data_IF_091021269553
#
_entry.id   IF_091021269553
#
_cell.length_a   1.000
_cell.length_b   1.000
_cell.length_c   1.000
_cell.angle_alpha   90.00
_cell.angle_beta   90.00
_cell.angle_gamma   90.00
#
_symmetry.space_group_name_H-M   'P 1'
#
loop_
_entity.id
_entity.type
_entity.pdbx_description
1 polymer ?
#
# COMPACT_ATOMS: atom_id res chain seq x y z
N UNK A 1 -21.15 -2.58 -11.20
CA UNK A 1 -22.61 -2.35 -11.56
C UNK A 1 -23.50 -2.28 -12.76
N UNK A 2 -22.54 -2.45 -14.24
CA UNK A 2 -23.08 -2.25 -15.60
C UNK A 2 -23.84 -3.91 -15.66
N UNK A 3 -23.58 -4.93 -15.22
CA UNK A 3 -24.44 -6.44 -15.89
C UNK A 3 -25.06 -7.01 -14.95
N UNK A 4 -26.04 -5.74 -13.68
CA UNK A 4 -26.98 -6.25 -12.72
C UNK A 4 -27.82 -6.80 -13.44
N UNK A 5 -28.01 -7.15 -14.38
CA UNK A 5 -29.38 -7.75 -14.93
C UNK A 5 -29.29 -9.46 -15.54
N UNK A 6 -28.16 -9.66 -16.07
CA UNK A 6 -27.90 -10.99 -16.26
C UNK A 6 -26.99 -11.58 -14.91
N UNK A 7 -27.63 -12.66 -14.51
CA UNK A 7 -27.13 -13.83 -13.23
C UNK A 7 -25.45 -13.95 -13.49
N UNK A 8 -25.51 -14.54 -15.05
CA UNK A 8 -24.21 -15.23 -15.15
C UNK A 8 -23.04 -13.78 -15.42
N UNK A 9 -23.63 -13.01 -16.14
CA UNK A 9 -22.59 -12.15 -16.38
C UNK A 9 -22.36 -11.56 -14.83
N UNK A 10 -23.03 -11.13 -13.98
CA UNK A 10 -22.76 -10.22 -12.74
C UNK A 10 -21.44 -11.64 -11.87
N UNK A 11 -21.70 -12.62 -12.28
CA UNK A 11 -20.87 -14.21 -11.93
C UNK A 11 -19.78 -13.76 -12.30
N UNK A 12 -19.42 -14.02 -13.45
CA UNK A 12 -18.29 -13.91 -14.70
C UNK A 12 -17.53 -12.68 -14.35
N UNK A 13 -18.06 -11.71 -14.39
CA UNK A 13 -17.66 -10.13 -13.96
C UNK A 13 -16.98 -10.11 -13.09
N UNK A 14 -17.52 -10.69 -11.85
CA UNK A 14 -17.30 -10.22 -10.37
C UNK A 14 -16.15 -11.61 -10.20
N UNK A 15 -15.96 -12.45 -10.74
CA UNK A 15 -15.10 -13.40 -10.83
C UNK A 15 -13.90 -13.03 -11.18
N UNK A 16 -13.83 -12.43 -12.43
CA UNK A 16 -12.85 -11.50 -13.03
C UNK A 16 -12.29 -10.03 -12.69
N UNK A 17 -13.22 -9.83 -11.32
CA UNK A 17 -12.64 -8.53 -10.70
C UNK A 17 -12.17 -8.65 -9.09
N UNK A 18 -12.53 -10.16 -8.98
CA UNK A 18 -11.45 -10.62 -7.46
C UNK A 18 -10.59 -11.42 -7.67
N UNK A 19 -10.33 -12.33 -9.06
CA UNK A 19 -9.09 -13.07 -9.07
C UNK A 19 -7.94 -12.27 -8.99
N UNK A 20 -7.78 -11.21 -8.83
CA UNK A 20 -6.22 -11.19 -8.45
C UNK A 20 -6.17 -10.42 -7.05
N UNK A 21 -7.51 -10.23 -6.51
CA UNK A 21 -7.47 -9.85 -4.77
C UNK A 21 -7.41 -11.43 -3.99
N UNK A 22 -7.87 -12.55 -4.86
CA UNK A 22 -7.99 -13.72 -4.38
C UNK A 22 -6.25 -14.43 -4.36
N UNK A 23 -5.66 -13.70 -5.45
CA UNK A 23 -4.04 -14.26 -5.66
C UNK A 23 -3.39 -13.23 -4.52
N UNK A 24 -3.70 -11.66 -4.32
CA UNK A 24 -2.80 -11.28 -3.32
C UNK A 24 -2.79 -11.38 -1.97
N UNK A 25 -4.44 -12.07 -1.49
CA UNK A 25 -4.56 -12.89 -0.08
C UNK A 25 -4.18 -14.20 0.14
N UNK A 26 -4.05 -15.11 -1.06
CA UNK A 26 -2.98 -15.84 -0.50
C UNK A 26 -2.05 -16.08 -0.72
N UNK A 27 -1.22 -14.76 -1.17
CA UNK A 27 0.09 -14.73 -1.26
C UNK A 27 0.35 -14.18 0.04
N UNK A 28 -0.28 -13.03 0.61
CA UNK A 28 -0.33 -12.58 2.40
C UNK A 28 -0.39 -13.28 3.27
N UNK A 29 -1.30 -14.34 2.86
CA UNK A 29 -1.40 -15.88 3.90
C UNK A 29 -0.48 -17.07 3.80
N UNK A 30 0.62 -16.82 3.14
CA UNK A 30 1.35 -17.17 2.94
C UNK A 30 2.37 -16.89 2.66
N UNK A 31 3.09 -15.17 2.62
CA UNK A 31 4.57 -14.83 3.55
C UNK A 31 4.67 -14.08 4.31
N UNK A 32 3.22 -13.64 4.91
CA UNK A 32 3.18 -12.92 6.03
C UNK A 32 3.28 -13.85 7.62
N UNK A 33 3.71 -15.32 7.68
CA UNK A 33 3.69 -16.12 8.39
C UNK A 33 5.23 -16.24 8.32
N UNK A 34 5.85 -16.56 6.73
CA UNK A 34 7.19 -16.47 6.66
C UNK A 34 7.83 -15.41 7.45
N UNK A 35 7.50 -14.01 6.73
CA UNK A 35 7.95 -12.83 7.08
C UNK A 35 8.13 -12.50 8.84
N UNK A 36 7.03 -13.17 9.74
CA UNK A 36 7.05 -12.79 11.11
C UNK A 36 7.74 -14.02 11.40
N UNK A 37 8.24 -15.32 11.05
CA UNK A 37 9.11 -16.11 11.52
C UNK A 37 9.99 -16.01 11.18
N UNK A 38 10.31 -15.55 10.26
CA UNK A 38 12.19 -15.28 10.28
C UNK A 38 12.23 -13.63 10.78
N UNK A 39 11.75 -12.74 10.86
CA UNK A 39 11.74 -11.61 12.16
C UNK A 39 11.76 -11.96 13.68
N UNK A 40 11.40 -12.91 13.57
CA UNK A 40 11.01 -13.52 15.50
C UNK A 40 12.52 -14.09 15.22
N UNK A 41 13.19 -14.91 14.63
CA UNK A 41 14.80 -15.80 14.46
C UNK A 41 15.81 -14.62 14.21
N UNK A 42 15.56 -13.60 13.42
CA UNK A 42 16.46 -12.10 13.24
C UNK A 42 16.87 -11.30 14.12
N UNK A 43 15.26 -11.55 14.63
CA UNK A 43 15.58 -10.17 15.49
C UNK A 43 14.89 -8.53 14.95
N UNK A 44 14.95 -8.73 13.06
CA UNK A 44 15.11 -7.41 12.60
C UNK A 44 14.53 -8.24 11.46
N UNK A 45 13.45 -7.79 11.09
CA UNK A 45 12.67 -7.94 9.52
C UNK A 45 13.08 -9.16 9.22
N UNK A 46 12.06 -9.57 8.51
CA UNK A 46 11.73 -10.98 7.14
C UNK A 46 12.40 -10.66 6.61
N UNK A 47 11.75 -12.36 5.22
CA UNK A 47 12.63 -12.14 3.83
C UNK A 47 12.35 -11.68 3.08
N UNK A 48 11.29 -10.45 3.15
CA UNK A 48 11.47 -9.48 2.02
C UNK A 48 12.07 -8.49 2.54
N UNK A 49 12.05 -8.17 4.06
CA UNK A 49 12.77 -6.93 4.31
C UNK A 49 13.99 -7.23 4.05
N UNK A 50 14.92 -8.06 3.69
CA UNK A 50 15.89 -8.82 4.16
C UNK A 50 16.67 -8.03 2.74
N UNK A 51 15.87 -8.72 2.01
CA UNK A 51 16.30 -8.75 0.59
C UNK A 51 15.95 -7.36 -0.30
N UNK A 52 14.74 -6.85 0.61
CA UNK A 52 14.25 -5.00 -0.05
C UNK A 52 15.19 -4.26 0.63
N UNK A 53 16.05 -4.38 1.54
CA UNK A 53 17.05 -3.77 2.31
C UNK A 53 18.37 -3.59 1.56
N UNK A 54 18.71 -5.51 1.17
CA UNK A 54 20.18 -5.14 0.53
C UNK A 54 20.03 -4.86 -1.18
N UNK A 55 18.81 -4.92 -1.76
CA UNK A 55 18.71 -4.15 -2.94
C UNK A 55 18.69 -2.20 -2.90
N UNK A 56 18.23 -1.87 -1.66
CA UNK A 56 18.38 -0.60 -1.39
C UNK A 56 18.95 -0.29 -1.60
N UNK A 57 20.19 -0.85 -0.36
CA UNK A 57 21.51 -0.46 -0.62
C UNK A 57 22.54 -0.73 -1.44
N UNK A 58 22.44 -1.91 -2.31
CA UNK A 58 23.21 -1.52 -3.56
C UNK A 58 22.20 -0.48 -4.99
N UNK A 59 21.42 -0.40 -4.51
CA UNK A 59 21.12 1.43 -5.83
C UNK A 59 21.51 2.58 -4.66
N UNK A 60 21.64 2.78 -3.81
CA UNK A 60 21.80 3.61 -2.77
C UNK A 60 23.01 3.73 -2.02
N UNK A 61 23.89 3.13 -2.35
CA UNK A 61 25.50 2.87 -1.57
C UNK A 61 25.02 2.93 0.26
N UNK A 62 26.26 3.06 0.22
CA UNK A 62 26.79 3.27 2.06
C UNK A 62 26.49 4.53 2.54
N UNK A 63 26.40 5.46 1.35
CA UNK A 63 25.82 7.05 1.86
C UNK A 63 24.72 7.44 3.00
N UNK A 64 25.01 6.99 3.74
CA UNK A 64 23.70 7.57 5.04
C UNK A 64 23.64 9.28 4.39
N UNK A 65 24.57 10.10 3.29
CA UNK A 65 24.24 11.45 3.11
C UNK A 65 23.17 11.11 1.93
N UNK A 66 21.85 11.45 1.96
CA UNK A 66 20.44 11.56 1.06
C UNK A 66 21.18 12.32 -0.75
N UNK A 67 21.57 10.65 -1.25
CA UNK A 67 21.60 11.27 -2.74
C UNK A 67 21.30 12.07 -3.54
N UNK A 68 21.17 13.33 -3.53
CA UNK A 68 20.39 14.20 -4.05
C UNK A 68 20.85 13.98 -5.49
N UNK A 69 20.13 13.17 -5.90
CA UNK A 69 19.45 12.73 -7.09
C UNK A 69 19.15 14.44 -7.08
N UNK A 70 18.89 15.02 -8.17
CA UNK A 70 17.94 16.34 -8.49
C UNK A 70 17.06 15.81 -9.27
N UNK A 71 16.06 15.15 -8.72
CA UNK A 71 15.15 14.85 -9.14
C UNK A 71 14.02 15.87 -10.27
N UNK A 72 14.64 15.63 -11.59
CA UNK A 72 14.11 16.50 -13.10
C UNK A 72 12.48 16.72 -12.88
N UNK A 73 11.48 16.07 -12.10
CA UNK A 73 10.52 16.36 -11.44
C UNK A 73 10.71 17.56 -10.53
N UNK A 74 11.49 17.86 -9.53
CA UNK A 74 12.06 18.73 -8.74
C UNK A 74 11.84 19.96 -9.24
N UNK A 75 13.33 19.79 -10.44
CA UNK A 75 13.54 21.21 -11.11
C UNK A 75 12.77 21.59 -11.60
N UNK A 76 12.03 21.00 -12.39
CA UNK A 76 10.39 21.37 -13.11
C UNK A 76 9.35 22.06 -12.26
N UNK A 77 9.29 21.28 -11.06
CA UNK A 77 7.97 21.44 -10.08
C UNK A 77 8.36 22.32 -8.96
N UNK A 78 9.58 22.78 -8.91
CA UNK A 78 10.42 23.48 -8.00
C UNK A 78 9.60 24.82 -8.13
N UNK A 79 10.24 25.05 -9.04
CA UNK A 79 9.94 27.29 -9.18
C UNK A 79 8.43 27.34 -8.69
N UNK A 80 7.46 26.34 -9.60
CA UNK A 80 6.32 26.80 -9.32
C UNK A 80 5.58 26.74 -7.85
N UNK A 81 6.56 25.43 -7.09
CA UNK A 81 5.77 25.04 -6.01
C UNK A 81 6.27 26.44 -4.96
N UNK A 82 7.43 26.96 -4.96
CA UNK A 82 7.79 28.25 -4.66
C UNK A 82 6.93 29.27 -4.54
N UNK A 83 6.39 29.79 -5.97
CA UNK A 83 5.53 30.73 -6.27
C UNK A 83 4.36 30.41 -5.38
N UNK A 84 4.04 29.73 -4.84
CA UNK A 84 2.47 29.17 -4.31
C UNK A 84 3.49 28.89 -2.70
N UNK A 85 4.19 28.45 -2.71
CA UNK A 85 4.55 28.20 -0.94
C UNK A 85 6.11 28.12 -0.46
N UNK A 86 6.54 28.94 -0.42
CA UNK A 86 8.04 28.83 -0.01
C UNK A 86 8.14 28.70 1.30
N UNK A 87 8.34 27.51 1.95
CA UNK A 87 8.56 27.36 3.15
C UNK A 87 9.91 27.65 4.02
N UNK A 88 9.94 28.16 5.36
CA UNK A 88 11.60 27.67 5.71
C UNK A 88 11.31 26.15 6.55
N UNK A 89 12.42 25.31 6.19
CA UNK A 89 13.39 24.32 6.26
C UNK A 89 13.70 24.14 7.27
N UNK A 90 14.57 25.33 8.28
CA UNK A 90 15.36 25.30 9.57
C UNK A 90 14.01 25.61 10.37
N UNK A 91 13.27 26.56 10.41
CA UNK A 91 12.06 26.88 11.46
C UNK A 91 11.27 25.85 11.08
N UNK A 92 10.81 25.37 10.47
CA UNK A 92 10.35 23.91 10.56
C UNK A 92 10.86 22.76 11.24
N UNK A 93 12.26 22.58 10.91
CA UNK A 93 12.73 20.92 11.71
C UNK A 93 13.32 21.87 13.32
N UNK A 94 13.69 23.03 13.70
CA UNK A 94 13.71 23.85 14.86
C UNK A 94 12.16 23.39 15.39
N UNK A 95 11.07 24.01 14.90
CA UNK A 95 10.22 23.42 15.77
C UNK A 95 9.71 21.80 15.67
N UNK A 96 10.58 21.33 15.05
CA UNK A 96 9.60 20.06 15.03
C UNK A 96 10.40 19.02 16.75
N UNK A 97 11.53 19.38 17.11
CA UNK A 97 12.30 18.97 18.25
C UNK A 97 11.73 19.66 19.52
N UNK A 98 10.36 20.58 19.45
CA UNK A 98 9.83 21.05 20.59
C UNK A 98 10.69 22.02 21.61
N UNK A 99 10.06 22.59 22.64
CA UNK A 99 10.83 23.24 23.45
C UNK A 99 11.44 22.55 24.36
N UNK A 100 12.53 23.01 24.88
CA UNK A 100 14.16 22.89 25.66
C UNK A 100 13.20 22.35 26.67
N UNK A 101 13.29 21.08 27.28
CA UNK A 101 12.55 20.68 28.90
C UNK A 101 13.76 21.31 30.17
N UNK A 102 12.89 22.62 31.18
CA UNK A 102 13.30 22.96 32.05
C UNK A 102 13.62 21.28 33.02
N UNK A 103 15.21 21.89 33.51
CA UNK A 103 15.56 20.84 34.72
C UNK A 103 15.04 21.61 35.99
N UNK A 104 14.34 21.16 36.81
CA UNK A 104 14.24 21.73 38.18
C UNK A 104 15.89 21.79 39.16
N UNK A 105 17.03 22.96 39.43
CA UNK A 105 17.86 22.91 40.09
C UNK A 105 17.57 23.75 41.75
N UNK A 106 16.50 23.39 41.89
CA UNK A 106 15.87 24.15 43.46
C UNK A 106 15.12 25.45 43.15
N UNK A 107 15.50 26.80 44.26
CA UNK A 107 14.82 27.77 44.41
C UNK A 107 14.99 28.84 43.22
N UNK A 108 14.28 28.80 42.25
CA UNK A 108 14.49 29.83 41.20
C UNK A 108 15.24 29.64 39.94
N UNK A 109 15.89 28.19 39.95
CA UNK A 109 17.27 28.38 39.18
C UNK A 109 15.92 27.09 38.06
N UNK A 110 15.93 28.02 36.88
CA UNK A 110 15.60 26.80 35.67
C UNK A 110 16.59 26.38 34.65
N UNK A 111 17.10 25.41 34.19
CA UNK A 111 18.18 24.88 33.19
C UNK A 111 17.57 24.46 32.31
N UNK A 112 18.35 24.61 31.37
CA UNK A 112 17.88 23.41 30.02
C UNK A 112 19.06 23.06 28.97
N UNK A 113 18.74 21.53 28.47
CA UNK A 113 19.94 20.72 28.60
C UNK A 113 19.25 20.55 27.02
N UNK A 114 20.30 21.03 25.80
CA UNK A 114 20.00 21.05 24.89
C UNK A 114 20.83 20.43 24.06
N UNK A 115 20.64 19.36 23.40
CA UNK A 115 20.98 18.54 22.46
C UNK A 115 21.75 19.07 21.41
N UNK A 116 22.77 18.16 20.60
CA UNK A 116 24.01 19.29 19.37
C UNK A 116 22.89 18.86 18.43
N UNK A 117 21.93 18.72 18.65
CA UNK A 117 21.22 18.67 17.04
C UNK A 117 20.18 19.59 16.75
N UNK A 118 19.38 19.98 18.09
CA UNK A 118 18.73 21.11 18.48
C UNK A 118 20.01 22.27 18.25
N UNK A 119 20.43 22.32 19.09
CA UNK A 119 21.94 23.19 18.90
C UNK A 119 22.41 24.03 17.40
N UNK A 120 22.25 22.74 16.60
CA UNK A 120 22.43 23.11 15.25
C UNK A 120 21.17 23.36 14.41
N UNK A 121 19.76 23.19 14.80
CA UNK A 121 18.86 23.31 14.38
C UNK A 121 18.62 24.87 14.09
N UNK A 122 18.50 25.43 15.59
CA UNK A 122 18.80 26.97 16.21
C UNK A 122 19.55 27.84 15.55
N UNK A 123 21.19 27.59 15.81
CA UNK A 123 21.93 28.03 14.70
C UNK A 123 21.37 28.76 13.54
N UNK A 124 20.38 27.20 12.52
CA UNK A 124 20.38 27.79 11.28
C UNK A 124 19.72 28.67 11.16
N UNK A 125 18.86 28.95 12.36
CA UNK A 125 17.22 29.71 12.13
C UNK A 125 17.81 31.27 12.68
N UNK A 126 18.67 31.55 13.46
CA UNK A 126 19.01 32.65 14.21
C UNK A 126 20.29 32.72 14.60
N UNK A 127 21.22 32.82 13.59
CA UNK A 127 22.70 32.62 14.21
C UNK A 127 23.34 33.27 14.93
N UNK A 128 22.95 34.65 14.71
CA UNK A 128 23.34 35.94 15.55
C UNK A 128 23.08 35.78 17.04
N UNK A 129 21.47 35.67 17.14
CA UNK A 129 21.00 35.67 18.42
C UNK A 129 21.16 34.16 18.75
N UNK A 130 21.45 33.09 18.61
CA UNK A 130 22.19 31.97 18.91
C UNK A 130 23.32 32.57 19.88
N UNK A 131 24.66 33.10 19.29
CA UNK A 131 25.65 33.34 19.56
C UNK A 131 25.63 34.82 20.78
N UNK A 132 24.40 35.48 20.73
CA UNK A 132 24.79 36.76 21.40
C UNK A 132 23.62 36.93 22.80
N UNK A 133 22.82 35.58 22.51
CA UNK A 133 21.87 35.61 23.31
C UNK A 133 21.50 34.33 24.87
N UNK A 134 22.16 33.10 24.18
CA UNK A 134 22.56 32.22 25.24
C UNK A 134 23.33 32.21 25.94
N UNK A 135 23.25 32.00 27.11
CA UNK A 135 24.19 31.51 28.02
C UNK A 135 24.69 30.14 28.79
N UNK A 136 25.43 30.31 28.68
CA UNK A 136 25.98 28.50 28.74
C UNK A 136 26.02 28.34 30.85
N UNK A 137 25.42 27.24 31.18
CA UNK A 137 25.24 27.10 32.39
C UNK A 137 26.49 27.04 33.70
N UNK A 138 27.10 28.05 34.41
CA UNK A 138 28.06 27.83 35.37
C UNK A 138 27.43 26.76 36.57
N UNK A 139 28.06 25.60 36.52
CA UNK A 139 28.32 24.66 37.43
C UNK A 139 27.18 23.34 37.54
N UNK A 140 27.47 22.26 38.17
CA UNK A 140 27.06 21.17 38.49
C UNK A 140 25.95 20.39 37.59
N UNK A 141 25.27 20.80 36.62
CA UNK A 141 24.07 20.55 35.99
C UNK A 141 24.95 19.54 34.53
N UNK A 142 25.63 18.41 34.69
CA UNK A 142 25.30 17.74 33.46
C UNK A 142 24.50 16.89 32.57
N UNK A 143 24.51 17.53 31.62
CA UNK A 143 23.34 16.79 30.60
C UNK A 143 24.47 15.56 30.05
N UNK A 144 23.05 14.31 29.88
CA UNK A 144 23.71 13.49 29.54
C UNK A 144 24.32 13.37 27.79
N UNK A 145 23.87 14.43 26.90
CA UNK A 145 23.68 14.31 25.77
C UNK A 145 23.42 15.77 25.44
N UNK A 146 24.66 16.98 25.08
CA UNK A 146 24.31 18.02 25.11
C UNK A 146 25.03 19.11 26.00
N UNK A 147 24.54 20.38 25.51
CA UNK A 147 25.25 21.88 25.87
C UNK A 147 23.96 22.68 27.02
N UNK A 148 24.47 23.02 28.45
CA UNK A 148 23.21 23.27 29.30
C UNK A 148 23.59 24.79 28.44
N UNK A 149 22.05 25.27 29.28
CA UNK A 149 22.03 26.95 29.18
C UNK A 149 20.60 26.92 29.99
N UNK A 150 20.76 28.65 30.44
CA UNK A 150 20.17 28.95 31.56
C UNK A 150 18.83 29.69 30.52
N UNK A 151 18.81 30.14 29.48
CA UNK A 151 17.91 30.68 28.92
C UNK A 151 17.12 30.40 27.63
N UNK A 152 17.28 29.00 27.07
CA UNK A 152 17.17 28.26 26.28
C UNK A 152 15.44 28.29 25.87
N UNK A 153 14.53 28.50 27.17
CA UNK A 153 13.24 28.58 27.11
C UNK A 153 12.99 29.78 26.32
N UNK A 154 13.52 31.13 26.81
CA UNK A 154 13.34 31.98 26.46
C UNK A 154 13.99 32.70 25.10
N UNK A 155 14.74 32.15 24.69
CA UNK A 155 15.22 31.61 23.82
C UNK A 155 15.04 31.17 22.46
N UNK A 156 14.22 29.72 22.74
CA UNK A 156 12.79 29.53 21.75
C UNK A 156 11.54 30.10 21.65
N UNK A 157 10.87 30.76 22.85
CA UNK A 157 9.79 31.73 22.27
C UNK A 157 10.00 32.28 21.67
N UNK A 158 11.27 33.56 21.72
CA UNK A 158 11.33 34.65 21.25
C UNK A 158 11.51 34.43 19.94
N UNK A 159 12.65 33.50 19.47
CA UNK A 159 13.06 33.21 17.78
C UNK A 159 12.78 32.15 17.10
N UNK A 160 12.48 30.81 17.93
CA UNK A 160 12.01 30.37 17.13
C UNK A 160 10.27 29.81 16.75
N UNK A 161 9.45 30.20 17.94
CA UNK A 161 8.45 29.64 18.04
C UNK A 161 7.44 30.98 17.24
N UNK A 162 8.24 31.99 17.48
CA UNK A 162 7.74 33.31 16.57
C UNK A 162 7.99 33.54 15.56
N UNK A 163 9.20 32.34 14.69
CA UNK A 163 9.39 32.63 13.84
C UNK A 163 8.69 32.25 12.61
N UNK A 164 8.58 32.65 11.44
CA UNK A 164 7.61 32.51 10.24
C UNK A 164 7.74 30.97 9.71
N UNK A 165 7.20 30.48 9.26
CA UNK A 165 7.10 28.90 8.73
C UNK A 165 6.80 29.47 6.99
N UNK A 166 6.28 30.09 6.75
CA UNK A 166 5.94 30.35 5.38
C UNK A 166 6.87 31.57 5.12
N UNK A 167 7.91 31.96 4.30
CA UNK A 167 8.86 33.13 4.40
C UNK A 167 8.28 33.31 2.95
N UNK A 168 7.82 33.06 1.43
CA UNK A 168 7.22 33.91 1.00
C UNK A 168 6.41 33.09 0.06
N UNK A 169 6.21 33.49 -1.48
CA UNK A 169 4.69 33.06 -2.28
C UNK A 169 3.44 33.29 -1.96
N UNK A 170 2.62 33.14 -2.90
CA UNK A 170 1.33 33.58 -2.47
C UNK A 170 0.61 33.46 -0.92
N UNK A 171 1.26 32.47 -0.48
CA UNK A 171 0.47 32.27 0.82
C UNK A 171 1.18 33.02 1.97
N UNK A 172 1.81 34.05 1.93
CA UNK A 172 2.43 34.74 2.80
C UNK A 172 1.91 35.48 3.44
N UNK A 173 1.12 36.31 3.02
CA UNK A 173 0.46 37.36 3.76
C UNK A 173 -0.75 36.52 4.25
N UNK A 174 -0.98 35.25 4.43
CA UNK A 174 -2.18 35.24 5.27
C UNK A 174 -1.75 34.24 6.68
N UNK A 175 -0.40 33.93 6.73
CA UNK A 175 0.51 33.77 8.33
C UNK A 175 0.29 32.51 8.00
N UNK A 176 1.19 31.51 8.98
CA UNK A 176 1.53 30.57 8.46
C UNK A 176 0.33 29.49 9.24
N UNK A 177 -0.58 29.43 10.38
CA UNK A 177 -1.73 28.89 9.86
C UNK A 177 -2.61 28.54 9.01
N UNK A 178 -3.27 30.00 8.34
CA UNK A 178 -3.76 30.03 7.39
C UNK A 178 -3.44 29.64 6.01
N UNK A 179 -2.45 30.12 5.86
CA UNK A 179 -1.17 29.92 5.01
C UNK A 179 -1.22 28.34 4.81
N UNK A 180 -1.14 26.81 5.85
CA UNK A 180 -0.77 25.78 5.94
C UNK A 180 -2.03 25.00 5.34
N UNK A 181 -3.15 25.59 6.17
CA UNK A 181 -4.71 25.31 5.93
C UNK A 181 -4.80 25.25 4.37
N UNK A 182 -5.14 26.65 3.84
CA UNK A 182 -5.23 26.65 2.21
C UNK A 182 -3.79 26.03 1.49
N UNK A 183 -2.87 26.00 2.11
CA UNK A 183 -2.03 25.47 1.09
C UNK A 183 -2.12 23.98 0.86
N UNK A 184 -2.65 23.36 2.05
CA UNK A 184 -2.95 22.22 1.93
C UNK A 184 -4.42 21.24 1.25
N UNK A 185 -5.30 22.23 0.98
CA UNK A 185 -6.33 22.42 0.77
C UNK A 185 -6.17 22.20 -0.80
N UNK A 186 -5.69 23.45 -1.57
CA UNK A 186 -5.56 23.78 -2.60
C UNK A 186 -4.41 22.46 -3.12
N UNK A 187 -3.13 22.41 -2.73
CA UNK A 187 -2.88 20.89 -2.83
C UNK A 187 -3.55 19.62 -2.96
N UNK A 188 -4.29 19.20 -2.61
CA UNK A 188 -5.30 18.33 -2.56
C UNK A 188 -6.23 18.10 -3.37
N UNK A 189 -6.65 19.50 -3.68
CA UNK A 189 -7.44 19.66 -4.88
C UNK A 189 -6.89 19.77 -5.72
N UNK A 190 -5.26 19.90 -6.36
CA UNK A 190 -4.63 19.68 -7.45
C UNK A 190 -4.22 18.65 -8.22
N UNK A 191 -4.02 17.82 -6.81
CA UNK A 191 -3.19 16.19 -6.28
C UNK A 191 -4.52 15.65 -6.88
N UNK A 192 -5.92 15.71 -6.56
CA UNK A 192 -7.12 14.75 -6.93
C UNK A 192 -7.74 15.21 -8.19
N UNK A 193 -7.44 16.58 -8.66
CA UNK A 193 -7.50 16.71 -10.47
C UNK A 193 -6.83 16.12 -11.31
N UNK A 194 -5.21 16.21 -10.74
CA UNK A 194 -4.09 15.72 -11.98
C UNK A 194 -4.52 14.18 -11.96
N UNK A 195 -4.43 13.63 -10.53
CA UNK A 195 -4.72 11.99 -10.66
C UNK A 195 -6.40 11.63 -11.54
N UNK A 196 -7.26 12.42 -11.45
CA UNK A 196 -8.85 12.35 -11.99
C UNK A 196 -8.40 12.48 -13.62
N UNK A 197 -7.50 13.73 -13.91
CA UNK A 197 -7.10 13.69 -15.40
C UNK A 197 -6.17 12.85 -16.16
N UNK A 198 -5.25 12.30 -15.33
CA UNK A 198 -4.47 11.32 -15.58
C UNK A 198 -5.31 10.59 -15.83
N UNK A 199 -6.10 9.73 -15.74
CA UNK A 199 -6.95 8.19 -15.08
C UNK A 199 -7.35 8.90 -16.35
N UNK A 200 -8.54 9.78 -16.77
CA UNK A 200 -9.53 10.01 -18.10
C UNK A 200 -8.67 9.91 -19.01
N UNK A 201 -7.20 10.59 -18.97
CA UNK A 201 -6.50 10.84 -20.50
C UNK A 201 -6.24 9.40 -20.61
N UNK A 202 -5.16 8.61 -19.87
CA UNK A 202 -5.14 7.30 -19.82
C UNK A 202 -6.35 6.26 -20.68
N UNK A 203 -7.45 6.28 -19.79
CA UNK A 203 -8.46 5.71 -20.26
C UNK A 203 -8.85 6.00 -21.49
N UNK A 204 -9.03 7.04 -21.75
CA UNK A 204 -9.78 7.53 -22.89
C UNK A 204 -8.72 7.20 -24.50
N UNK A 205 -7.07 7.26 -24.06
CA UNK A 205 -6.30 6.96 -25.16
C UNK A 205 -6.45 5.27 -25.39
N UNK A 206 -6.38 4.42 -23.92
CA UNK A 206 -5.76 3.32 -24.30
C UNK A 206 -6.74 2.06 -24.32
N UNK A 207 -8.26 2.63 -24.00
CA UNK A 207 -9.20 1.47 -24.34
C UNK A 207 -9.61 0.99 -25.26
N UNK A 208 -9.38 1.77 -26.80
CA UNK A 208 -9.31 1.49 -27.91
C UNK A 208 -8.55 0.56 -28.62
N UNK A 209 -6.91 0.61 -28.38
CA UNK A 209 -5.83 -0.11 -28.81
C UNK A 209 -6.06 -1.40 -27.73
N UNK A 210 -5.36 -1.49 -26.25
CA UNK A 210 -5.76 -2.33 -25.37
C UNK A 210 -7.17 -3.28 -25.54
N UNK A 211 -8.17 -3.22 -25.96
CA UNK A 211 -9.27 -3.73 -26.20
C UNK A 211 -8.68 -4.76 -27.02
N UNK A 212 -7.95 -4.27 -28.54
CA UNK A 212 -7.63 -5.31 -29.07
C UNK A 212 -6.31 -6.33 -28.84
N UNK A 213 -5.21 -5.42 -28.36
CA UNK A 213 -4.27 -6.18 -27.64
C UNK A 213 -4.62 -7.11 -26.89
N UNK A 214 -5.31 -6.98 -26.13
CA UNK A 214 -6.29 -7.77 -24.92
C UNK A 214 -6.74 -9.35 -25.84
N UNK A 215 -7.75 -9.15 -26.43
CA UNK A 215 -8.15 -10.04 -27.28
C UNK A 215 -7.02 -11.06 -28.32
N UNK A 216 -6.51 -10.29 -28.75
CA UNK A 216 -5.32 -11.01 -29.01
C UNK A 216 -4.28 -12.04 -27.81
N UNK A 217 -4.21 -11.49 -26.17
CA UNK A 217 -3.91 -11.84 -25.85
C UNK A 217 -4.41 -13.42 -24.69
N UNK A 218 -5.97 -13.22 -25.43
CA UNK A 218 -6.34 -14.37 -24.77
C UNK A 218 -6.24 -15.76 -24.99
N UNK A 219 -5.61 -15.84 -26.90
CA UNK A 219 -5.27 -16.84 -27.02
C UNK A 219 -3.73 -17.09 -27.35
N UNK A 220 -2.77 -16.76 -26.33
CA UNK A 220 -1.53 -16.99 -26.16
C UNK A 220 -1.27 -17.56 -24.65
N UNK A 221 -0.10 -18.25 -24.74
CA UNK A 221 0.18 -18.79 -23.00
C UNK A 221 0.17 -17.48 -22.15
N UNK A 222 0.05 -18.32 -21.13
CA UNK A 222 -0.76 -17.46 -19.82
C UNK A 222 0.84 -16.80 -19.41
N UNK A 223 2.03 -17.34 -19.48
CA UNK A 223 3.10 -16.70 -19.06
C UNK A 223 3.26 -15.45 -19.83
N UNK A 224 3.03 -15.31 -21.09
CA UNK A 224 2.94 -14.24 -22.22
C UNK A 224 1.46 -12.77 -22.06
N UNK A 225 0.63 -13.83 -21.42
CA UNK A 225 -0.60 -12.98 -20.94
C UNK A 225 -0.12 -12.28 -20.03
N UNK A 226 0.84 -12.33 -18.86
CA UNK A 226 1.50 -11.95 -17.99
C UNK A 226 2.51 -11.15 -18.50
N UNK A 227 2.93 -10.92 -19.65
CA UNK A 227 4.22 -9.90 -20.06
C UNK A 227 3.12 -8.50 -20.76
N UNK A 228 2.25 -9.12 -21.26
CA UNK A 228 0.76 -8.33 -21.98
C UNK A 228 0.12 -7.44 -20.71
N UNK A 229 -0.06 -8.10 -19.62
CA UNK A 229 -0.48 -7.35 -18.33
C UNK A 229 0.57 -6.23 -17.84
N UNK A 230 1.54 -6.75 -17.96
CA UNK A 230 3.00 -5.83 -17.73
C UNK A 230 2.98 -4.69 -18.62
N UNK A 231 3.12 -4.79 -19.42
CA UNK A 231 3.36 -3.73 -20.58
C UNK A 231 1.94 -3.09 -20.67
N UNK A 232 0.89 -3.14 -20.70
CA UNK A 232 -0.16 -2.41 -20.80
C UNK A 232 -0.37 -1.92 -19.34
N UNK A 233 0.34 -2.12 -18.27
CA UNK A 233 0.46 -1.45 -17.08
C UNK A 233 1.06 0.06 -16.85
N UNK A 234 2.77 -0.51 -17.28
CA UNK A 234 3.33 0.80 -17.69
C UNK A 234 2.91 1.72 -18.47
N UNK A 235 2.63 0.98 -20.01
CA UNK A 235 2.27 1.92 -20.82
C UNK A 235 1.05 2.76 -19.98
N UNK A 236 0.13 2.17 -19.39
CA UNK A 236 -1.28 2.98 -18.78
C UNK A 236 -1.23 3.92 -17.39
N UNK A 237 0.29 3.37 -16.81
CA UNK A 237 0.12 3.42 -15.41
C UNK A 237 -0.75 3.30 -14.34
N UNK A 238 -1.69 2.63 -14.51
CA UNK A 238 -2.33 1.91 -13.89
C UNK A 238 -3.28 0.95 -13.92
N UNK A 239 -3.30 -0.18 -12.71
CA UNK A 239 -3.65 -1.22 -13.49
C UNK A 239 -5.31 -1.98 -12.74
N UNK A 240 -5.64 -0.48 -12.32
CA UNK A 240 -7.14 -0.45 -12.05
C UNK A 240 -8.15 -0.07 -13.31
N UNK A 241 -6.91 0.38 -14.62
CA UNK A 241 -7.49 1.19 -15.25
C UNK A 241 -7.53 -0.28 -16.25
N UNK A 242 -6.22 -1.02 -16.54
CA UNK A 242 -6.56 -2.09 -16.90
C UNK A 242 -7.38 -3.37 -16.06
N UNK A 243 -7.97 -3.20 -15.51
CA UNK A 243 -8.50 -4.48 -14.18
C UNK A 243 -10.18 -4.01 -15.15
N UNK A 244 -10.42 -2.89 -15.06
CA UNK A 244 -11.58 -2.14 -15.38
C UNK A 244 -11.87 -2.82 -16.63
N UNK A 245 -11.06 -2.83 -17.85
CA UNK A 245 -11.74 -2.92 -19.27
C UNK A 245 -11.82 -4.22 -18.95
N UNK A 246 -10.68 -5.39 -18.36
CA UNK A 246 -10.94 -6.23 -18.80
C UNK A 246 -12.12 -7.24 -17.81
N UNK A 247 -12.71 -6.56 -16.69
CA UNK A 247 -14.12 -7.15 -16.24
C UNK A 247 -15.47 -7.13 -17.01
N UNK A 248 -15.50 -6.31 -17.75
CA UNK A 248 -17.00 -6.10 -18.92
C UNK A 248 -16.62 -7.50 -19.67
N UNK A 249 -15.39 -7.83 -20.13
CA UNK A 249 -15.17 -8.76 -21.58
C UNK A 249 -15.27 -9.82 -20.76
N UNK A 250 -14.77 -10.41 -19.69
CA UNK A 250 -15.30 -11.55 -18.70
C UNK A 250 -16.83 -11.55 -18.38
N UNK A 251 -17.01 -10.37 -18.01
CA UNK A 251 -18.91 -10.54 -17.85
C UNK A 251 -19.41 -10.88 -18.63
N UNK A 252 -19.21 -10.20 -19.96
CA UNK A 252 -20.15 -11.13 -21.22
C UNK A 252 -19.29 -11.86 -21.78
N UNK A 253 -18.93 -12.81 -21.10
CA UNK A 253 -17.81 -14.32 -21.82
C UNK A 253 -16.91 -14.42 -22.90
N UNK A 254 -16.07 -13.05 -23.23
CA UNK A 254 -15.10 -12.98 -24.12
C UNK A 254 -13.87 -13.29 -23.81
N UNK A 255 -14.19 -13.02 -22.25
CA UNK A 255 -12.62 -13.47 -21.79
C UNK A 255 -12.65 -14.49 -20.97
N UNK A 256 -12.47 -15.55 -20.62
CA UNK A 256 -12.71 -16.72 -19.68
C UNK A 256 -11.72 -16.22 -18.62
N UNK A 257 -12.37 -16.49 -17.11
CA UNK A 257 -11.94 -15.74 -15.95
C UNK A 257 -10.31 -16.58 -15.71
N UNK A 258 -9.88 -17.55 -16.21
CA UNK A 258 -8.66 -18.33 -15.92
C UNK A 258 -7.50 -17.78 -16.97
N UNK A 259 -8.13 -17.36 -17.81
CA UNK A 259 -6.94 -15.79 -18.67
C UNK A 259 -7.05 -14.22 -17.81
N UNK A 260 -8.19 -14.33 -17.08
CA UNK A 260 -7.85 -12.71 -16.58
C UNK A 260 -6.96 -13.07 -15.19
N UNK A 261 -6.82 -14.13 -14.75
CA UNK A 261 -5.45 -14.02 -14.01
C UNK A 261 -4.21 -13.76 -14.13
N UNK A 262 -3.60 -14.61 -15.26
CA UNK A 262 -1.90 -14.04 -15.86
C UNK A 262 -2.12 -12.51 -15.99
N UNK A 263 -3.28 -12.16 -16.65
CA UNK A 263 -3.23 -10.45 -17.37
C UNK A 263 -3.29 -9.60 -15.94
N UNK A 264 -4.10 -10.08 -14.92
CA UNK A 264 -4.10 -9.42 -13.79
C UNK A 264 -2.47 -9.25 -12.98
N UNK A 265 -1.66 -10.60 -12.91
CA UNK A 265 -0.55 -10.67 -12.26
C UNK A 265 0.73 -9.41 -13.23
N UNK A 266 0.59 -9.95 -14.23
CA UNK A 266 1.45 -8.71 -15.00
C UNK A 266 1.09 -7.74 -14.33
N UNK A 267 -0.18 -6.92 -14.47
CA UNK A 267 -0.29 -5.51 -14.13
C UNK A 267 -0.04 -5.37 -12.56
N UNK A 268 -0.05 -6.35 -11.76
CA UNK A 268 0.26 -6.28 -10.97
C UNK A 268 2.05 -6.13 -10.37
N UNK A 269 2.75 -6.21 -11.18
CA UNK A 269 4.25 -6.27 -11.42
C UNK A 269 4.05 -4.61 -11.96
N UNK A 270 3.75 -4.53 -13.13
CA UNK A 270 3.30 -2.95 -13.89
C UNK A 270 3.19 -2.08 -12.90
N UNK A 271 2.38 -2.18 -12.02
CA UNK A 271 1.82 -1.68 -10.97
C UNK A 271 3.52 -1.09 -10.06
N UNK A 272 4.32 -2.22 -9.40
CA UNK A 272 5.22 -2.06 -8.68
C UNK A 272 6.44 -1.48 -8.96
N UNK A 273 6.04 -0.47 -10.82
CA UNK A 273 7.46 -0.03 -11.43
C UNK A 273 6.85 1.52 -11.27
N UNK A 274 5.92 1.89 -11.17
CA UNK A 274 5.46 3.41 -10.88
C UNK A 274 5.78 3.45 -9.18
N UNK A 275 5.41 2.32 -8.18
CA UNK A 275 6.24 2.64 -7.01
C UNK A 275 7.88 2.86 -7.09
N UNK A 276 8.40 1.96 -7.84
CA UNK A 276 9.94 2.34 -7.98
C UNK A 276 10.07 3.36 -8.63
N UNK A 277 9.52 4.01 -9.46
CA UNK A 277 9.62 5.44 -10.02
C UNK A 277 9.70 6.33 -9.08
N UNK A 278 8.62 6.28 -8.63
CA UNK A 278 8.10 7.30 -7.12
C UNK A 278 8.95 7.38 -6.04
N UNK A 279 9.92 6.12 -5.52
CA UNK A 279 10.42 5.79 -4.66
C UNK A 279 11.99 6.65 -4.69
N UNK A 280 12.67 6.86 -6.31
CA UNK A 280 13.60 6.96 -6.92
C UNK A 280 13.50 8.43 -7.27
N UNK A 281 12.09 8.87 -7.20
CA UNK A 281 12.18 10.44 -7.36
C UNK A 281 12.36 11.53 -6.13
N UNK A 282 11.73 10.96 -4.81
CA UNK A 282 11.80 11.02 -3.34
C UNK A 282 13.16 11.24 -2.71
N UNK A 283 13.58 10.08 -3.17
CA UNK A 283 15.74 9.66 -3.05
C UNK A 283 15.75 9.32 -1.36
N UNK A 284 14.77 8.32 -0.62
CA UNK A 284 14.71 8.22 0.57
C UNK A 284 14.68 6.92 0.37
N UNK A 285 15.87 6.04 1.10
CA UNK A 285 16.31 4.66 1.33
C UNK A 285 14.87 3.97 1.79
N UNK A 286 14.23 4.51 2.85
CA UNK A 286 13.04 4.19 3.18
C UNK A 286 11.60 3.74 1.90
N UNK A 287 11.71 5.15 1.66
CA UNK A 287 10.51 4.93 0.13
C UNK A 287 11.26 4.11 -1.11
N UNK A 288 12.36 3.97 -1.38
CA UNK A 288 13.04 2.87 -2.44
C UNK A 288 12.11 1.48 -1.34
N UNK A 289 12.88 0.91 -0.55
CA UNK A 289 13.11 -0.23 0.19
C UNK A 289 11.20 -0.51 0.08
N UNK A 290 10.29 0.46 0.27
CA UNK A 290 9.22 -0.36 0.40
C UNK A 290 8.54 -0.26 -1.14
N UNK A 291 8.91 0.45 -2.29
CA UNK A 291 8.70 0.03 -3.66
C UNK A 291 9.69 -1.56 -3.79
N UNK A 292 10.64 -1.98 -3.40
CA UNK A 292 11.31 -3.16 -3.79
C UNK A 292 10.12 -4.13 -2.63
N UNK A 293 9.95 -4.18 -1.38
CA UNK A 293 8.95 -4.96 -0.75
C UNK A 293 7.85 -5.20 -1.60
N UNK A 294 7.27 -4.02 -2.28
CA UNK A 294 6.09 -3.98 -2.73
C UNK A 294 6.33 -5.37 -4.45
N UNK A 295 7.47 -4.69 -4.76
CA UNK A 295 8.00 -6.04 -6.23
C UNK A 295 7.94 -7.50 -5.68
N UNK A 296 8.76 -7.57 -4.82
CA UNK A 296 8.99 -8.72 -4.16
C UNK A 296 7.81 -9.65 -3.77
N UNK A 297 6.92 -8.70 -3.27
CA UNK A 297 6.11 -9.55 -2.20
C UNK A 297 5.12 -10.12 -4.00
N UNK A 298 4.67 -9.28 -4.94
CA UNK A 298 4.44 -9.82 -6.13
C UNK A 298 4.86 -10.49 -6.59
N UNK A 299 6.32 -10.29 -7.25
CA UNK A 299 7.68 -11.76 -7.74
C UNK A 299 7.21 -12.82 -6.98
N UNK A 300 7.59 -12.64 -5.96
CA UNK A 300 7.41 -13.73 -4.95
C UNK A 300 6.31 -15.00 -4.75
N UNK A 301 4.84 -13.59 -4.76
CA UNK A 301 3.80 -14.58 -4.45
C UNK A 301 3.39 -15.16 -5.98
N UNK A 302 3.71 -14.57 -6.84
CA UNK A 302 3.76 -14.99 -8.27
C UNK A 302 4.33 -16.82 -8.67
N UNK A 303 5.66 -16.60 -8.19
CA UNK A 303 6.49 -17.97 -8.33
C UNK A 303 5.87 -18.91 -7.32
N UNK A 304 4.95 -18.32 -6.08
CA UNK A 304 4.39 -19.61 -5.32
C UNK A 304 3.17 -19.94 -6.37
N UNK A 305 2.44 -19.33 -6.50
CA UNK A 305 1.01 -19.48 -6.63
C UNK A 305 0.81 -19.96 -8.16
N UNK A 306 1.79 -19.42 -9.51
CA UNK A 306 1.29 -19.35 -10.67
C UNK A 306 1.92 -20.53 -11.66
N UNK A 307 2.93 -21.29 -11.27
CA UNK A 307 3.34 -22.27 -11.86
C UNK A 307 3.13 -23.14 -12.00
N UNK A 308 2.53 -23.61 -10.55
CA UNK A 308 1.98 -24.75 -10.33
C UNK A 308 0.59 -24.78 -10.22
N UNK A 309 -0.52 -25.71 -11.45
CA UNK A 309 -1.63 -25.71 -11.87
C UNK A 309 -2.24 -25.57 -10.88
N UNK A 310 -1.78 -27.00 -9.65
CA UNK A 310 -3.13 -26.82 -8.61
C UNK A 310 -2.84 -25.90 -7.81
N UNK A 311 -1.81 -25.09 -7.71
CA UNK A 311 -1.93 -23.98 -7.15
C UNK A 311 -2.93 -22.29 -7.67
N UNK A 312 -2.31 -22.92 -8.87
CA UNK A 312 -3.38 -21.40 -9.46
C UNK A 312 -4.40 -22.05 -9.75
N UNK A 313 -5.02 -23.18 -9.75
CA UNK A 313 -7.05 -23.17 -10.01
C UNK A 313 -7.01 -22.80 -8.34
N UNK A 314 -6.67 -23.09 -7.56
CA UNK A 314 -7.11 -22.70 -5.70
C UNK A 314 -7.17 -20.79 -5.99
N UNK A 315 -6.68 -20.33 -6.65
CA UNK A 315 -6.71 -18.90 -6.68
C UNK A 315 -8.18 -18.75 -7.61
N UNK A 316 -8.26 -19.34 -9.06
CA UNK A 316 -9.52 -18.83 -10.02
C UNK A 316 -10.48 -19.66 -9.37
N UNK A 317 -10.52 -21.03 -8.42
CA UNK A 317 -11.58 -21.53 -7.71
C UNK A 317 -12.21 -20.24 -7.09
N UNK A 318 -11.45 -19.75 -5.93
CA UNK A 318 -11.85 -18.91 -4.76
C UNK A 318 -12.27 -17.87 -5.50
N UNK A 319 -11.97 -17.29 -6.67
CA UNK A 319 -12.95 -15.83 -7.47
C UNK A 319 -14.07 -16.31 -8.08
N UNK A 320 -14.18 -17.55 -8.53
CA UNK A 320 -15.47 -17.61 -8.99
C UNK A 320 -16.61 -18.51 -8.21
N UNK A 321 -16.53 -19.14 -6.96
CA UNK A 321 -16.84 -19.54 -5.67
C UNK A 321 -17.35 -18.12 -5.38
N UNK A 322 -16.91 -17.35 -5.12
CA UNK A 322 -16.94 -15.47 -4.82
C UNK A 322 -17.81 -14.96 -5.39
N UNK A 323 -17.71 -15.44 -6.92
CA UNK A 323 -18.36 -14.89 -8.01
C UNK A 323 -20.29 -15.36 -7.81
N UNK A 324 -20.06 -16.68 -7.75
CA UNK A 324 -21.20 -17.61 -7.83
C UNK A 324 -22.04 -16.84 -6.56
N UNK A 325 -21.86 -16.77 -5.33
CA UNK A 325 -22.42 -16.40 -4.21
C UNK A 325 -22.73 -14.46 -4.55
N UNK A 326 -21.64 -13.92 -4.86
CA UNK A 326 -22.78 -12.56 -5.68
C UNK A 326 -23.47 -12.58 -6.66
N UNK A 327 -23.77 -13.74 -7.40
CA UNK A 327 -25.06 -13.60 -8.39
C UNK A 327 -26.06 -13.74 -7.07
N UNK A 328 -26.38 -15.02 -6.67
CA UNK A 328 -27.10 -14.76 -5.61
C UNK A 328 -27.97 -13.72 -4.66
N UNK A 329 -26.33 -13.37 -3.91
CA UNK A 329 -27.25 -12.31 -2.69
C UNK A 329 -26.21 -11.05 -3.19
N UNK A 330 -26.94 -9.93 -3.29
CA UNK A 330 -26.71 -8.49 -4.21
C UNK A 330 -25.89 -7.99 -2.88
N UNK A 331 -25.78 -8.41 -1.94
CA UNK A 331 -24.91 -7.93 -0.26
C UNK A 331 -23.56 -8.35 -0.70
N UNK A 332 -23.31 -9.84 -0.97
CA UNK A 332 -22.06 -10.37 -0.66
C UNK A 332 -20.71 -9.31 -1.86
N UNK A 333 -21.29 -8.60 -2.69
CA UNK A 333 -19.99 -7.50 -3.20
C UNK A 333 -19.37 -6.41 -2.09
N UNK A 334 -20.61 -5.88 -1.54
CA UNK A 334 -20.50 -4.89 -0.56
C UNK A 334 -19.86 -5.36 0.97
N UNK A 335 -20.26 -6.90 1.67
CA UNK A 335 -20.09 -7.04 2.82
C UNK A 335 -18.04 -7.91 2.57
N UNK A 336 -18.05 -8.24 1.56
CA UNK A 336 -16.82 -8.64 1.21
C UNK A 336 -15.84 -7.26 1.11
N UNK A 337 -15.88 -6.27 0.69
CA UNK A 337 -15.02 -4.77 0.53
C UNK A 337 -14.81 -4.41 1.85
N UNK A 338 -15.95 -4.48 2.85
CA UNK A 338 -16.34 -4.11 4.21
C UNK A 338 -15.32 -4.22 4.69
N UNK A 339 -15.35 -6.11 4.76
CA UNK A 339 -14.40 -7.00 5.64
C UNK A 339 -13.17 -7.55 5.31
N UNK A 340 -12.91 -7.46 3.87
CA UNK A 340 -11.65 -7.66 3.69
C UNK A 340 -10.63 -6.49 3.55
N UNK A 341 -11.14 -5.38 2.99
CA UNK A 341 -10.69 -3.98 3.11
C UNK A 341 -10.67 -3.38 3.93
N UNK A 342 -11.14 -3.14 5.02
CA UNK A 342 -11.99 -2.06 6.19
C UNK A 342 -11.57 -3.00 7.23
N UNK A 343 -12.45 -4.11 7.62
CA UNK A 343 -12.69 -4.93 8.96
C UNK A 343 -10.92 -5.37 9.03
N UNK A 344 -10.19 -6.48 8.03
CA UNK A 344 -9.52 -7.36 8.23
C UNK A 344 -8.02 -6.30 8.35
N UNK A 345 -7.52 -5.54 7.46
CA UNK A 345 -6.90 -4.67 8.10
C UNK A 345 -6.84 -3.56 8.95
N UNK A 346 -8.04 -3.42 9.73
CA UNK A 346 -8.33 -2.91 10.85
C UNK A 346 -7.79 -3.12 12.39
N UNK A 347 -8.53 -5.18 11.95
CA UNK A 347 -8.00 -5.97 12.73
C UNK A 347 -6.17 -6.03 13.06
N UNK A 348 -5.77 -6.05 11.87
CA UNK A 348 -4.52 -6.54 11.98
C UNK A 348 -3.93 -5.32 12.84
N UNK A 349 -4.33 -3.80 12.38
CA UNK A 349 -3.66 -3.18 12.91
C UNK A 349 -3.81 -2.72 14.66
N UNK A 350 -5.12 -3.18 14.99
CA UNK A 350 -5.48 -3.02 15.95
C UNK A 350 -4.30 -4.49 16.97
N UNK A 351 -4.37 -5.20 16.13
CA UNK A 351 -3.40 -6.37 16.89
C UNK A 351 -1.83 -5.62 17.39
N UNK A 352 -1.57 -5.23 15.77
CA UNK A 352 -0.33 -4.27 16.29
C UNK A 352 -0.43 -3.60 16.96
N UNK A 353 -1.10 -2.53 17.11
CA UNK A 353 -1.14 -1.66 18.16
C UNK A 353 -0.81 -2.04 19.93
N UNK A 354 -2.01 -3.08 19.75
CA UNK A 354 -2.41 -3.97 21.04
C UNK A 354 -0.66 -4.62 21.76
N UNK A 355 0.24 -5.44 20.63
CA UNK A 355 1.14 -6.10 20.88
C UNK A 355 2.64 -4.61 21.73
N UNK A 356 2.11 -3.47 21.13
CA UNK A 356 3.04 -2.53 21.46
C UNK A 356 2.82 -2.00 22.84
N UNK A 357 1.43 -2.17 23.22
CA UNK A 357 1.13 -1.80 24.57
C UNK A 357 1.44 -2.85 25.74
N UNK A 358 1.01 -3.97 25.62
CA UNK A 358 1.10 -5.16 26.45
C UNK A 358 0.88 -6.36 25.32
N UNK A 359 1.98 -7.68 25.72
CA UNK A 359 2.09 -8.46 24.97
C UNK A 359 0.73 -9.62 25.08
N UNK A 360 0.28 -9.71 26.44
CA UNK A 360 -0.78 -9.92 26.36
C UNK A 360 -2.28 -9.64 25.96
N UNK A 361 -2.30 -8.43 25.74
CA UNK A 361 -3.54 -8.00 24.80
C UNK A 361 -3.43 -8.37 23.20
N UNK A 362 -2.04 -8.24 22.89
CA UNK A 362 -2.00 -8.58 21.67
C UNK A 362 -2.35 -9.95 21.23
N UNK A 363 -1.71 -10.88 22.33
CA UNK A 363 -2.11 -12.27 22.12
C UNK A 363 -3.40 -12.48 21.91
N UNK A 364 -4.17 -12.33 23.17
CA UNK A 364 -5.43 -12.64 23.44
C UNK A 364 -6.36 -12.39 21.98
N UNK A 365 -6.37 -10.96 21.59
CA UNK A 365 -7.03 -10.86 20.68
C UNK A 365 -6.77 -11.45 19.29
N UNK A 366 -5.09 -11.61 19.26
CA UNK A 366 -4.75 -12.41 17.91
C UNK A 366 -5.62 -14.35 18.40
N UNK A 367 -5.68 -14.43 19.26
CA UNK A 367 -6.12 -15.46 19.61
C UNK A 367 -7.95 -15.66 19.24
N UNK A 368 -8.46 -14.93 19.53
CA UNK A 368 -10.03 -14.24 19.32
C UNK A 368 -9.98 -13.97 17.74
N UNK A 369 -9.22 -13.17 16.81
CA UNK A 369 -9.42 -13.03 15.85
C UNK A 369 -9.43 -14.60 15.06
N UNK A 370 -8.35 -15.40 15.24
CA UNK A 370 -8.08 -16.94 14.99
C UNK A 370 -9.38 -17.66 14.81
N UNK A 371 -10.08 -17.57 16.42
CA UNK A 371 -11.28 -18.11 17.02
C UNK A 371 -12.34 -17.70 15.99
N UNK A 372 -12.51 -16.44 16.06
CA UNK A 372 -13.67 -16.16 15.05
C UNK A 372 -13.52 -16.40 13.54
N UNK A 373 -12.64 -16.59 13.10
CA UNK A 373 -12.44 -17.21 11.64
C UNK A 373 -12.53 -18.26 11.51
N UNK A 374 -11.93 -19.16 12.37
CA UNK A 374 -12.03 -20.50 12.18
C UNK A 374 -13.76 -20.58 12.37
N UNK A 375 -14.12 -20.49 13.63
CA UNK A 375 -15.53 -20.52 13.67
C UNK A 375 -16.63 -20.04 12.80
N UNK A 376 -16.51 -19.46 12.05
CA UNK A 376 -17.27 -18.42 10.85
C UNK A 376 -17.03 -19.81 9.38
N UNK A 377 -15.49 -19.94 9.38
CA UNK A 377 -15.38 -21.16 8.43
C UNK A 377 -16.02 -22.23 8.44
N UNK A 378 -16.17 -22.76 9.94
CA UNK A 378 -16.53 -24.24 10.64
C UNK A 378 -18.35 -24.14 10.14
N UNK A 379 -18.80 -22.80 10.65
CA UNK A 379 -19.90 -22.71 10.48
C UNK A 379 -20.41 -22.57 8.92
N UNK A 380 -19.68 -21.85 7.95
CA UNK A 380 -19.64 -21.89 6.96
C UNK A 380 -19.82 -23.40 6.08
N UNK A 381 -19.04 -23.98 6.37
CA UNK A 381 -18.71 -25.56 5.18
C UNK A 381 -19.12 -26.70 5.93
N UNK A 382 -19.21 -26.89 7.81
CA UNK A 382 -19.91 -27.58 8.41
C UNK A 382 -21.37 -27.82 9.02
N UNK A 383 -21.93 -26.35 9.39
CA UNK A 383 -23.32 -26.12 9.84
C UNK A 383 -24.53 -26.22 8.76
N UNK A 384 -24.05 -25.80 7.30
CA UNK A 384 -24.82 -25.67 6.67
C UNK A 384 -24.94 -24.28 6.29
N UNK A 385 -24.17 -23.23 7.34
CA UNK A 385 -24.54 -21.98 7.05
C UNK A 385 -23.94 -21.34 5.41
N UNK A 386 -23.44 -22.25 4.45
CA UNK A 386 -23.40 -22.05 3.24
C UNK A 386 -24.71 -22.21 2.38
N UNK A 387 -25.77 -23.24 3.53
CA UNK A 387 -26.98 -23.40 2.25
C UNK A 387 -28.21 -22.78 2.38
N UNK A 388 -27.84 -21.48 3.48
CA UNK A 388 -28.24 -20.48 3.79
C UNK A 388 -28.97 -19.12 2.72
N UNK A 389 -27.77 -19.50 1.77
CA UNK A 389 -27.27 -18.25 0.79
C UNK A 389 -27.88 -19.36 -0.43
N UNK A 390 -27.61 -20.64 -0.65
CA UNK A 390 -27.78 -21.05 -1.89
C UNK A 390 -27.70 -22.42 -1.45
N UNK A 391 -29.04 -23.52 -2.25
CA UNK A 391 -29.17 -24.65 -1.97
C UNK A 391 -27.91 -25.75 -2.42
N UNK A 392 -27.95 -26.34 -1.62
CA UNK A 392 -26.53 -27.91 -1.96
C UNK A 392 -26.78 -28.23 -3.06
N UNK A 393 -27.96 -28.57 -4.37
CA UNK A 393 -28.05 -28.57 -5.00
C UNK A 393 -27.19 -27.79 -6.02
N UNK A 394 -27.40 -26.98 -6.16
CA UNK A 394 -27.55 -25.52 -6.84
C UNK A 394 -25.80 -25.38 -6.59
N UNK A 395 -24.75 -25.43 -5.69
CA UNK A 395 -23.45 -25.72 -5.64
C UNK A 395 -23.11 -26.64 -5.94
N UNK A 396 -23.75 -27.53 -5.74
CA UNK A 396 -22.98 -29.09 -6.31
C UNK A 396 -22.81 -28.71 -8.22
N UNK A 397 -23.71 -28.75 -8.30
CA UNK A 397 -24.14 -28.17 -9.78
C UNK A 397 -22.87 -27.00 -10.47
N UNK A 398 -23.05 -25.89 -9.52
CA UNK A 398 -21.92 -24.73 -10.19
C UNK A 398 -20.55 -25.40 -9.94
N UNK A 399 -20.00 -26.50 -9.15
CA UNK A 399 -18.87 -26.85 -8.61
C UNK A 399 -18.37 -27.41 -9.64
N UNK A 400 -19.57 -28.42 -10.41
CA UNK A 400 -19.11 -29.17 -11.41
C UNK A 400 -18.92 -28.36 -12.58
N UNK A 401 -19.39 -27.43 -13.35
CA UNK A 401 -19.22 -26.33 -14.10
C UNK A 401 -17.95 -26.04 -14.04
N UNK A 402 -17.44 -25.79 -12.25
CA UNK A 402 -15.60 -25.09 -12.70
C UNK A 402 -14.84 -25.47 -12.77
N UNK A 403 -15.18 -26.83 -12.67
CA UNK A 403 -14.18 -27.66 -12.42
C UNK A 403 -14.03 -28.13 -14.10
N UNK A 404 -15.42 -28.67 -14.70
CA UNK A 404 -15.01 -28.29 -16.25
C UNK A 404 -14.96 -27.37 -17.01
N UNK A 405 -15.26 -26.09 -16.78
CA UNK A 405 -14.41 -24.44 -17.47
C UNK A 405 -12.77 -24.49 -17.11
N UNK A 406 -12.46 -25.22 -16.28
CA UNK A 406 -11.13 -25.58 -15.82
C UNK A 406 -10.73 -26.71 -16.42
N UNK A 407 -11.14 -27.95 -16.95
CA UNK A 407 -10.61 -28.81 -18.12
C UNK A 407 -10.40 -30.64 -16.42
N UNK A 408 -10.72 -30.35 -15.61
CA UNK A 408 -10.55 -31.07 -14.15
C UNK A 408 -11.32 -31.76 -14.23
N UNK A 409 -12.63 -32.27 -15.24
CA UNK A 409 -13.59 -33.34 -14.89
C UNK A 409 -12.65 -34.89 -16.20
N UNK A 410 -13.64 -35.55 -15.30
CA UNK A 410 -12.52 -37.02 -16.09
C UNK A 410 -13.18 -36.84 -17.38
N UNK A 411 -12.26 -37.18 -18.27
CA UNK A 411 -12.75 -37.39 -19.31
C UNK A 411 -13.57 -38.49 -19.79
N UNK A 412 -14.99 -38.57 -20.01
CA UNK A 412 -16.03 -39.52 -20.38
C UNK A 412 -15.37 -40.96 -21.06
N UNK A 413 -14.84 -41.63 -20.67
CA UNK A 413 -14.30 -42.96 -20.83
C UNK A 413 -14.88 -43.08 -22.31
N UNK A 414 -14.54 -43.33 -23.10
CA UNK A 414 -15.20 -43.42 -24.73
C UNK A 414 -16.52 -44.64 -24.42
N UNK A 415 -17.51 -44.95 -24.71
CA UNK A 415 -18.22 -45.50 -24.37
C UNK A 415 -17.89 -47.03 -25.29
N UNK A 416 -17.97 -47.61 -24.88
CA UNK A 416 -17.78 -49.36 -25.04
C UNK A 416 -18.14 -49.57 -26.31
N UNK A 417 -17.94 -49.54 -27.69
CA UNK A 417 -18.79 -49.91 -28.79
C UNK A 417 -19.62 -51.77 -28.22
N UNK A 418 -20.22 -51.06 -28.31
CA UNK A 418 -21.43 -52.37 -28.21
C UNK A 418 -21.06 -53.12 -29.34
N UNK A 419 -19.93 -54.16 -29.55
CA UNK A 419 -19.87 -55.16 -30.71
C UNK A 419 -19.98 -56.54 -29.37
N UNK A 420 -21.16 -56.58 -29.65
CA UNK A 420 -21.64 -58.36 -30.16
C UNK A 420 -23.13 -58.09 -30.18
#
# INVERSE_FOLDING_TARGET
MAHAGDRLELERAFSGATVHDMFNMLAVLTLLPVELIIAAISGEGGLLYWISKGLTDAVMGDSENDLTFPSPTKEIVGPFSKLFLNKDKNTIKALSFGAPMAQSCGAGCTKYCVSSDVSKAWQKVAEDAYASTLTACTGAVTCDSGTCYTNAGDFYTNNIETGRTIKGGFLKDVGDVGGGIIGLILSLIVLCAALFCLVKLLHSLVMGQAKKIIMKGTNMNDYLAILVGLAITILVQSSSVTTSALTPLVGIGVLPVHKMLPMTLGANIGTTITSILAGLAVMKKSSIQIAFCHLLFNLVGILIWFPVPIMRRVVVRAACTLGFYASYWRLVPLIYILVMFVAVPGVCLLISLLYGSSVAGGVVLTILAVAVVAAFIYWWNFMGGCYKVVSKEERDARQAEIETEMGDAPKEEPAAEAAV
#
